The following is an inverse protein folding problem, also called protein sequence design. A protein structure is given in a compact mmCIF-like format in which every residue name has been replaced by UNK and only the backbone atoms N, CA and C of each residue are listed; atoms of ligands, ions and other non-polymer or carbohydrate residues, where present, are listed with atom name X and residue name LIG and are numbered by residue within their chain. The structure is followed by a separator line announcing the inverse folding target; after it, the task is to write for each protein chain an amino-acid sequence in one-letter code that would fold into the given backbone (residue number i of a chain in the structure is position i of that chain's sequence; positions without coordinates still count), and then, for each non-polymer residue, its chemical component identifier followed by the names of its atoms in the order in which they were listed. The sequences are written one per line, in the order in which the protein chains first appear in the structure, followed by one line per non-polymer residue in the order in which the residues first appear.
data_IF_003315263809
#
_entry.id   IF_003315263809
#
_cell.length_a   1.000
_cell.length_b   1.000
_cell.length_c   1.000
_cell.angle_alpha   90.00
_cell.angle_beta   90.00
_cell.angle_gamma   90.00
#
_symmetry.space_group_name_H-M   'P 1'
#
loop_
_entity.id
_entity.type
_entity.pdbx_description
1 polymer ?
#
# COMPACT_ATOMS: atom_id res chain seq x y z
N UNK A 1 -15.76 3.43 5.45
CA UNK A 1 -15.05 2.49 4.52
C UNK A 1 -14.05 3.46 4.73
N UNK A 2 -12.50 2.70 4.43
CA UNK A 2 -11.28 3.76 4.48
C UNK A 2 -10.92 3.45 2.85
N UNK A 3 -10.22 4.08 2.46
CA UNK A 3 -9.29 4.41 1.32
C UNK A 3 -8.17 4.66 1.41
N UNK A 4 -7.62 4.55 0.64
CA UNK A 4 -6.06 4.87 0.41
C UNK A 4 -5.18 4.71 -0.92
N UNK A 5 -4.93 5.41 -1.70
CA UNK A 5 -3.75 4.95 -2.97
C UNK A 5 -3.30 4.16 -3.19
N UNK A 6 -2.66 3.18 -4.06
CA UNK A 6 -1.65 2.48 -4.27
C UNK A 6 -0.02 3.25 -3.94
N UNK A 7 0.10 4.84 -4.30
CA UNK A 7 0.90 5.14 -4.22
C UNK A 7 1.43 6.20 -3.20
N UNK A 8 0.30 6.01 -1.87
CA UNK A 8 0.07 6.13 -0.69
C UNK A 8 0.79 5.26 0.23
N UNK A 9 1.16 3.99 -0.19
CA UNK A 9 1.86 3.12 0.21
C UNK A 9 3.31 2.79 0.03
N UNK A 10 3.79 3.09 0.58
CA UNK A 10 5.73 3.09 1.00
C UNK A 10 6.42 1.67 1.03
N UNK A 11 7.11 1.50 0.74
CA UNK A 11 8.46 0.42 0.94
C UNK A 11 9.09 0.92 2.02
N UNK A 12 9.71 -0.29 2.97
CA UNK A 12 10.88 0.22 3.63
C UNK A 12 12.20 1.16 3.34
N UNK A 13 12.73 1.10 2.50
CA UNK A 13 13.72 2.31 1.55
C UNK A 13 13.22 3.21 1.44
N UNK A 14 12.10 3.59 1.36
CA UNK A 14 11.16 4.86 1.08
C UNK A 14 11.04 5.58 2.61
N UNK A 15 10.77 5.03 3.54
CA UNK A 15 9.53 5.39 4.65
C UNK A 15 10.32 5.51 5.72
N UNK A 16 11.12 4.94 6.93
CA UNK A 16 11.45 4.62 7.74
C UNK A 16 11.82 6.05 8.79
N UNK A 17 12.17 7.09 7.45
CA UNK A 17 12.00 8.47 8.75
C UNK A 17 11.03 8.98 8.28
N UNK A 18 9.64 9.22 7.50
CA UNK A 18 8.73 10.43 7.26
C UNK A 18 6.91 9.00 8.12
N UNK A 19 7.41 7.77 7.84
CA UNK A 19 5.41 7.02 8.24
C UNK A 19 6.06 6.53 9.67
N UNK A 20 4.76 6.16 10.31
CA UNK A 20 5.01 5.43 11.62
C UNK A 20 3.85 3.66 11.49
N UNK A 21 3.17 4.43 10.64
CA UNK A 21 1.74 3.58 10.47
C UNK A 21 2.36 2.31 9.74
N UNK A 22 2.27 1.03 9.68
CA UNK A 22 2.78 -0.24 9.03
C UNK A 22 1.85 -1.44 8.92
N UNK A 23 1.29 -1.57 7.88
CA UNK A 23 1.12 -3.02 7.44
C UNK A 23 2.07 -3.97 6.94
N UNK A 24 1.70 -4.98 7.63
CA UNK A 24 2.32 -6.37 6.97
C UNK A 24 2.01 -7.12 6.04
N UNK A 25 2.60 -7.02 5.05
CA UNK A 25 2.03 -7.71 3.88
C UNK A 25 2.60 -8.59 2.79
N UNK A 26 1.71 -9.85 2.69
CA UNK A 26 2.44 -11.04 1.61
C UNK A 26 2.50 -10.63 0.88
N UNK A 27 3.25 -10.56 -0.47
CA UNK A 27 3.47 -10.00 -1.77
C UNK A 27 2.73 -11.46 -2.87
N UNK A 28 1.52 -11.55 -3.10
CA UNK A 28 0.95 -12.09 -4.20
C UNK A 28 1.72 -12.11 -5.46
N UNK A 29 1.57 -11.18 -5.80
CA UNK A 29 2.13 -10.71 -7.48
C UNK A 29 2.90 -9.04 -7.49
N UNK A 30 4.18 -9.54 -8.16
CA UNK A 30 4.97 -8.41 -8.47
C UNK A 30 4.81 -8.48 -10.10
N UNK A 31 4.20 -6.50 -10.51
CA UNK A 31 4.33 -6.38 -11.86
C UNK A 31 4.94 -5.11 -12.04
N UNK A 32 6.39 -5.38 -12.57
CA UNK A 32 7.04 -4.02 -13.43
C UNK A 32 6.55 -3.96 -14.52
N UNK A 33 6.10 -2.34 -14.29
CA UNK A 33 5.68 -1.37 -15.12
C UNK A 33 6.21 -0.07 -16.02
N UNK A 34 7.11 -0.88 -16.45
CA UNK A 34 8.03 0.84 -16.66
C UNK A 34 9.33 1.17 -15.94
N UNK A 35 8.49 2.73 -15.31
CA UNK A 35 9.42 3.09 -14.35
C UNK A 35 9.03 3.03 -13.04
N UNK A 36 7.89 1.64 -12.43
CA UNK A 36 7.36 2.06 -11.28
C UNK A 36 6.71 0.36 -11.15
N UNK A 37 6.58 -0.22 -10.05
CA UNK A 37 6.14 -1.58 -9.61
C UNK A 37 5.19 -1.79 -8.90
N UNK A 38 4.20 -2.66 -8.74
CA UNK A 38 2.83 -2.80 -8.44
C UNK A 38 3.26 -3.77 -7.83
N UNK A 39 2.79 -4.04 -6.53
CA UNK A 39 2.71 -5.11 -5.61
C UNK A 39 1.17 -5.15 -5.26
N UNK A 40 0.67 -6.61 -5.61
CA UNK A 40 -0.54 -7.01 -4.94
C UNK A 40 -0.76 -7.68 -3.89
N UNK A 41 -1.20 -7.65 -2.43
CA UNK A 41 -1.49 -8.30 -1.50
C UNK A 41 -2.65 -8.47 -1.19
N UNK A 42 -2.79 -9.02 0.16
CA UNK A 42 -4.10 -9.23 0.59
C UNK A 42 -3.88 -8.84 2.11
N UNK A 43 -4.94 -7.74 2.56
CA UNK A 43 -4.72 -7.42 4.24
C UNK A 43 -5.88 -7.69 4.60
N UNK A 44 -6.55 -8.66 5.33
CA UNK A 44 -7.67 -9.11 6.46
C UNK A 44 -8.42 -9.56 5.22
N UNK A 45 -8.26 -10.31 4.44
CA UNK A 45 -9.28 -10.52 3.01
C UNK A 45 -9.52 -9.90 2.20
N UNK A 46 -9.25 -8.18 2.07
CA UNK A 46 -9.43 -7.44 1.28
C UNK A 46 -7.62 -7.37 0.28
N UNK A 47 -8.00 -7.53 -1.17
CA UNK A 47 -7.05 -7.04 -1.96
C UNK A 47 -6.54 -6.01 -1.88
N UNK A 48 -5.62 -5.47 -1.94
CA UNK A 48 -4.81 -4.37 -1.47
C UNK A 48 -3.88 -4.13 -2.95
N UNK A 49 -3.23 -2.95 -3.38
CA UNK A 49 -2.02 -2.73 -3.95
C UNK A 49 -0.85 -1.72 -3.56
N UNK A 50 -0.49 -2.01 -3.60
CA UNK A 50 0.82 -0.92 -3.40
C UNK A 50 1.77 -0.37 -4.55
N UNK A 51 1.69 0.52 -4.95
CA UNK A 51 2.76 1.27 -6.01
C UNK A 51 3.97 1.93 -5.26
N UNK A 52 5.06 1.19 -6.01
CA UNK A 52 6.54 1.34 -5.32
C UNK A 52 7.65 1.82 -6.28
N UNK A 53 8.79 1.79 -6.13
CA UNK A 53 9.91 2.15 -7.29
C UNK A 53 10.60 0.63 -7.27
N UNK A 54 11.33 1.23 -8.68
CA UNK A 54 11.83 -0.64 -9.04
C UNK A 54 12.98 -0.91 -8.50
N UNK A 55 13.01 -0.36 -7.53
CA UNK A 55 14.54 -0.80 -7.11
C UNK A 55 14.35 -1.49 -5.63
N UNK A 56 13.47 -1.24 -5.71
CA UNK A 56 11.93 -2.19 -4.58
C UNK A 56 13.24 -3.86 -4.39
N UNK A 57 13.46 -4.18 -2.93
CA UNK A 57 13.79 -5.13 -3.06
C UNK A 57 12.49 -6.52 -2.89
N UNK A 58 11.04 -6.29 -2.83
CA UNK A 58 9.67 -7.18 -2.67
C UNK A 58 9.98 -8.31 -3.89
N UNK A 59 10.17 -9.01 -3.81
CA UNK A 59 9.74 -9.83 -4.24
C UNK A 59 8.35 -10.87 -3.78
N UNK A 60 7.78 -11.81 -4.76
CA UNK A 60 6.39 -12.98 -4.87
C UNK A 60 7.01 -13.71 -4.06
N UNK A 61 5.74 -13.74 -2.40
CA UNK A 61 6.45 -14.31 -1.52
C UNK A 61 6.70 -13.97 0.14
N UNK A 62 7.33 -13.38 -0.57
CA UNK A 62 7.97 -12.04 0.68
C UNK A 62 6.82 -11.41 1.50
N UNK A 63 7.04 -11.71 2.65
CA UNK A 63 6.43 -10.44 3.89
C UNK A 63 7.53 -9.13 3.68
N UNK A 64 6.26 -7.98 3.63
CA UNK A 64 7.07 -6.53 3.47
C UNK A 64 6.47 -6.08 4.60
N UNK A 65 7.12 -4.88 4.68
CA UNK A 65 6.63 -3.48 6.02
C UNK A 65 6.20 -2.79 4.20
N UNK A 66 5.06 -2.34 4.64
CA UNK A 66 4.27 -1.09 3.47
C UNK A 66 3.74 -0.30 4.94
N UNK A 67 4.52 0.91 4.70
CA UNK A 67 4.34 2.08 5.16
C UNK A 67 3.20 2.97 4.80
N UNK A 68 2.32 3.69 5.32
CA UNK A 68 1.09 4.49 5.43
C UNK A 68 1.22 6.09 5.73
N UNK A 69 0.97 6.92 4.30
CA UNK A 69 0.76 7.74 4.27
C UNK A 69 -0.78 8.01 4.77
N UNK A 70 -0.89 8.82 6.19
CA UNK A 70 -2.31 8.58 6.42
C UNK A 70 -2.80 9.97 6.62
N UNK A 71 -2.32 10.72 6.30
CA UNK A 71 -2.34 11.95 6.27
C UNK A 71 -2.84 12.49 4.76
N UNK A 72 -2.96 11.24 3.93
CA UNK A 72 -3.93 10.81 2.36
C UNK A 72 -4.67 9.98 2.32
N UNK A 73 -4.85 9.56 3.45
CA UNK A 73 -6.15 8.10 3.51
C UNK A 73 -7.78 9.16 3.58
N UNK A 74 -8.29 8.44 3.00
CA UNK A 74 -10.14 9.14 2.79
C UNK A 74 -10.79 8.01 3.75
N UNK A 75 -11.80 8.65 4.28
CA UNK A 75 -12.96 7.46 5.18
C UNK A 75 -14.37 7.89 4.13
N UNK A 76 -14.93 7.11 3.86
CA UNK A 76 -16.25 7.20 3.61
C UNK A 76 -17.29 6.95 4.60
N UNK A 77 -18.56 6.98 5.03
CA UNK A 77 -19.78 6.73 5.50
C UNK A 77 -19.78 5.17 4.50
N UNK A 78 -20.56 4.27 5.42
CA UNK A 78 -21.00 2.85 4.83
C UNK A 78 -22.46 3.10 4.17
N UNK A 79 -22.92 3.64 4.90
CA UNK A 79 -24.46 3.59 4.09
C UNK A 79 -24.41 4.21 2.73
N UNK A 80 -23.97 5.47 3.05
CA UNK A 80 -24.34 6.56 2.12
C UNK A 80 -23.03 7.07 0.68
N UNK A 81 -21.72 5.93 1.34
CA UNK A 81 -20.89 5.88 0.20
C UNK A 81 -19.92 7.36 0.60
N UNK A 82 -20.82 8.56 1.28
CA UNK A 82 -19.96 9.95 0.54
C UNK A 82 -18.52 9.92 1.79
N UNK A 83 -17.78 10.52 0.80
CA UNK A 83 -16.57 11.05 1.47
C UNK A 83 -17.18 12.06 2.74
N UNK A 84 -16.27 11.63 3.74
CA UNK A 84 -15.91 11.97 5.15
C UNK A 84 -15.13 12.71 5.36
N UNK A 85 -13.77 12.12 4.67
CA UNK A 85 -12.40 12.94 4.80
C UNK A 85 -11.90 12.13 3.41
#
# INVERSE_FOLDING_TARGET
MMGIRPENLHDVDYSLKKYKDVIKAKVQVYELVGAEVYLYFECNSTNMTARVDPNTKARVGDEVDLYLDCDSMHLFDIETEQAIR
#
